data_IF_379742703094
#
_entry.id   IF_379742703094
#
_cell.length_a   1.000
_cell.length_b   1.000
_cell.length_c   1.000
_cell.angle_alpha   90.00
_cell.angle_beta   90.00
_cell.angle_gamma   90.00
#
_symmetry.space_group_name_H-M   'P 1'
#
loop_
_entity.id
_entity.type
_entity.pdbx_description
1 polymer ?
#
# COMPACT_ATOMS: atom_id res chain seq x y z
N UNK A 1 18.93 1.80 4.22
CA UNK A 1 18.29 1.99 3.22
C UNK A 1 17.37 3.27 2.79
N UNK A 2 16.95 3.61 1.79
CA UNK A 2 16.11 5.65 1.78
C UNK A 2 15.38 5.57 2.61
N UNK A 3 14.61 4.71 3.72
CA UNK A 3 14.12 4.52 5.02
C UNK A 3 15.16 5.46 5.85
N UNK A 4 16.20 4.27 6.04
CA UNK A 4 16.87 5.06 7.16
C UNK A 4 17.75 6.15 6.83
N UNK A 5 17.98 6.71 5.76
CA UNK A 5 18.34 7.86 5.74
C UNK A 5 17.06 9.31 5.91
N UNK A 6 15.67 8.63 5.48
CA UNK A 6 14.61 9.44 6.03
C UNK A 6 14.17 9.87 7.08
N UNK A 7 14.86 8.55 8.17
CA UNK A 7 14.77 8.45 9.28
C UNK A 7 15.70 9.50 10.54
N UNK A 8 16.97 9.23 9.25
CA UNK A 8 18.16 10.14 10.44
C UNK A 8 18.19 11.92 10.39
N UNK A 9 17.46 12.42 8.69
CA UNK A 9 17.18 13.54 8.24
C UNK A 9 16.08 13.93 9.30
N UNK A 10 14.73 13.13 9.18
CA UNK A 10 14.01 14.00 10.56
C UNK A 10 14.10 13.62 11.68
N UNK A 11 15.09 13.05 12.25
CA UNK A 11 15.33 13.11 13.73
C UNK A 11 16.35 14.12 13.67
N UNK A 12 17.36 14.78 12.70
CA UNK A 12 18.34 15.77 12.65
C UNK A 12 17.38 16.94 12.63
N UNK A 13 16.09 17.08 12.09
CA UNK A 13 15.49 17.65 12.16
C UNK A 13 14.42 18.27 13.37
N UNK A 14 14.48 17.28 13.97
CA UNK A 14 13.80 17.18 15.24
C UNK A 14 12.48 16.72 15.21
N UNK A 15 11.76 15.78 14.53
CA UNK A 15 11.21 14.87 14.25
C UNK A 15 11.22 13.93 14.95
N UNK A 16 10.31 12.75 15.27
CA UNK A 16 10.31 11.94 15.72
C UNK A 16 9.69 10.85 14.22
N UNK A 17 10.48 10.07 13.48
CA UNK A 17 9.62 8.97 12.37
C UNK A 17 9.25 7.70 12.64
N UNK A 18 8.26 7.43 12.60
CA UNK A 18 7.47 6.33 12.06
C UNK A 18 7.21 5.34 10.87
N UNK A 19 7.59 4.26 10.71
CA UNK A 19 7.69 3.58 9.11
C UNK A 19 6.78 1.86 10.00
N UNK A 20 5.36 2.09 9.55
CA UNK A 20 4.85 0.69 9.56
C UNK A 20 5.24 0.08 8.80
N UNK A 21 5.06 -1.07 8.93
CA UNK A 21 5.32 -2.43 7.96
C UNK A 21 4.54 -2.29 7.02
N UNK A 22 4.45 -2.51 5.77
CA UNK A 22 3.55 -2.98 4.69
C UNK A 22 2.93 -4.39 4.97
N UNK A 23 1.49 -4.23 4.60
CA UNK A 23 0.54 -5.43 4.75
C UNK A 23 0.53 -6.28 3.83
N UNK A 24 1.04 -6.01 3.19
CA UNK A 24 0.86 -7.25 1.98
C UNK A 24 2.03 -8.16 2.14
N UNK A 25 3.30 -7.54 2.80
CA UNK A 25 4.51 -7.84 3.04
C UNK A 25 3.62 -8.90 4.08
N UNK A 26 3.49 -8.29 5.35
CA UNK A 26 3.10 -9.17 6.07
C UNK A 26 1.95 -10.05 5.88
N UNK A 27 1.01 -10.24 4.99
CA UNK A 27 0.54 -11.28 4.57
C UNK A 27 1.44 -12.42 3.62
N UNK A 28 2.45 -11.89 2.97
CA UNK A 28 3.25 -13.12 2.00
C UNK A 28 3.75 -13.62 3.40
N UNK A 29 4.98 -13.34 4.26
CA UNK A 29 6.13 -13.32 5.49
C UNK A 29 4.81 -15.11 6.29
N UNK A 30 3.48 -14.65 5.99
CA UNK A 30 2.78 -15.80 7.07
C UNK A 30 2.39 -16.87 6.53
N UNK A 31 3.47 -16.83 4.96
CA UNK A 31 3.43 -18.04 4.55
C UNK A 31 1.81 -18.12 3.80
N UNK A 32 1.01 -17.31 3.67
CA UNK A 32 0.11 -16.89 2.54
C UNK A 32 0.42 -16.39 1.51
N UNK A 33 -0.43 -17.26 0.51
CA UNK A 33 -0.11 -17.16 -1.57
C UNK A 33 -1.45 -16.92 -2.06
N UNK A 34 -1.03 -15.90 -2.57
CA UNK A 34 -1.91 -15.29 -3.66
C UNK A 34 -2.58 -16.80 -4.24
N UNK A 35 -4.02 -16.43 -4.72
CA UNK A 35 -4.60 -17.68 -5.38
C UNK A 35 -4.26 -17.67 -6.73
N UNK A 36 -4.11 -18.84 -7.20
CA UNK A 36 -3.88 -19.32 -8.43
C UNK A 36 -4.80 -18.65 -9.83
N UNK A 37 -4.23 -18.34 -10.81
CA UNK A 37 -5.26 -18.05 -11.58
C UNK A 37 -6.48 -18.70 -12.48
N UNK A 38 -5.34 -19.84 -12.17
CA UNK A 38 -6.46 -21.19 -12.38
C UNK A 38 -7.66 -22.05 -11.94
N UNK A 39 -7.24 -20.82 -10.75
CA UNK A 39 -8.69 -21.76 -9.84
C UNK A 39 -9.62 -21.10 -9.97
N UNK A 40 -10.88 -21.66 -10.14
CA UNK A 40 -12.22 -21.58 -10.30
C UNK A 40 -13.00 -19.97 -9.83
N UNK A 41 -12.24 -20.12 -8.14
CA UNK A 41 -12.99 -19.21 -7.22
C UNK A 41 -11.79 -17.93 -7.78
N UNK A 42 -10.85 -18.14 -8.58
CA UNK A 42 -9.87 -16.98 -8.49
C UNK A 42 -10.19 -15.27 -8.06
N UNK A 43 -11.28 -14.84 -8.43
CA UNK A 43 -11.93 -13.27 -8.75
C UNK A 43 -11.85 -13.20 -7.33
N UNK A 44 -13.12 -14.29 -6.63
CA UNK A 44 -13.41 -14.27 -5.33
C UNK A 44 -12.34 -13.76 -4.24
N UNK A 45 -11.52 -14.77 -4.34
CA UNK A 45 -10.34 -14.99 -3.89
C UNK A 45 -9.35 -13.88 -3.54
N UNK A 46 -8.75 -12.93 -4.98
CA UNK A 46 -8.75 -11.80 -4.70
C UNK A 46 -9.35 -10.93 -4.48
N UNK A 47 -10.45 -11.09 -4.32
CA UNK A 47 -11.13 -9.83 -4.00
C UNK A 47 -11.18 -9.76 -2.31
N UNK A 48 -11.21 -11.06 -1.96
CA UNK A 48 -11.19 -11.87 -0.39
C UNK A 48 -9.83 -10.69 0.40
N UNK A 49 -8.79 -11.30 -0.46
CA UNK A 49 -7.64 -10.34 0.02
C UNK A 49 -7.27 -9.31 0.09
N UNK A 50 -7.68 -8.16 -1.30
CA UNK A 50 -7.53 -7.32 -1.35
C UNK A 50 -8.49 -6.17 -0.31
N UNK A 51 -9.82 -7.05 -0.04
CA UNK A 51 -10.49 -6.25 1.07
C UNK A 51 -9.97 -6.61 2.37
N UNK A 52 -9.50 -7.45 2.72
CA UNK A 52 -8.25 -7.87 4.24
C UNK A 52 -7.20 -7.12 4.26
N UNK A 53 -6.86 -6.12 2.93
CA UNK A 53 -5.75 -5.68 2.90
C UNK A 53 -6.20 -4.17 2.94
N UNK A 54 -7.51 -3.73 2.62
CA UNK A 54 -7.63 -2.83 2.53
C UNK A 54 -8.23 -2.15 4.26
N UNK A 55 -8.61 -3.17 4.48
CA UNK A 55 -9.46 -3.19 6.24
C UNK A 55 -7.97 -3.35 7.38
N UNK A 56 -7.16 -3.94 6.90
CA UNK A 56 -5.86 -3.99 7.78
C UNK A 56 -5.18 -2.47 7.64
N UNK A 57 -5.25 -2.17 6.49
CA UNK A 57 -4.70 -1.04 6.16
C UNK A 57 -5.15 0.63 6.67
N UNK A 58 -6.36 0.33 6.97
CA UNK A 58 -7.39 1.30 7.45
C UNK A 58 -7.00 1.13 9.15
N UNK A 59 -7.17 0.20 9.64
CA UNK A 59 -6.77 -0.21 11.35
C UNK A 59 -5.13 0.21 11.63
N UNK A 60 -4.28 -0.05 10.73
CA UNK A 60 -2.95 0.17 10.80
C UNK A 60 -2.44 1.56 10.62
N UNK A 61 -3.40 2.81 9.81
CA UNK A 61 -3.19 3.72 9.64
C UNK A 61 -3.28 4.76 11.13
N UNK A 62 -4.90 4.26 11.83
CA UNK A 62 -5.61 4.62 12.59
C UNK A 62 -4.32 4.54 13.81
N UNK A 63 -4.07 2.98 14.28
CA UNK A 63 -3.37 3.05 15.63
C UNK A 63 -1.93 3.91 14.99
N UNK A 64 -0.81 3.79 14.19
CA UNK A 64 0.06 4.71 13.86
C UNK A 64 -0.48 6.28 14.10
N UNK A 65 -0.93 6.89 13.35
CA UNK A 65 -1.36 8.16 14.15
C UNK A 65 -2.25 8.36 14.86
N UNK A 66 -2.68 7.24 15.95
CA UNK A 66 -2.95 7.72 17.22
C UNK A 66 -1.77 8.06 18.09
N UNK A 67 -0.95 6.65 17.65
CA UNK A 67 0.94 6.55 18.71
C UNK A 67 1.60 7.68 18.50
N UNK A 68 1.93 8.47 16.68
CA UNK A 68 2.21 9.01 16.62
C UNK A 68 1.93 10.67 17.29
N UNK A 69 0.22 10.68 17.99
CA UNK A 69 -0.25 11.63 18.55
C UNK A 69 -0.05 12.00 19.83
N UNK A 70 0.19 10.38 20.60
CA UNK A 70 0.31 10.38 21.85
C UNK A 70 1.91 10.48 22.23
N UNK A 71 2.76 10.86 21.01
CA UNK A 71 4.63 10.66 21.47
C UNK A 71 5.22 12.27 22.45
N UNK A 72 4.18 13.53 22.40
CA UNK A 72 4.39 14.12 22.44
C UNK A 72 5.03 15.60 21.91
N UNK A 73 6.36 14.81 20.98
CA UNK A 73 6.57 15.53 19.93
C UNK A 73 6.08 15.68 18.23
N UNK A 74 6.24 16.72 17.75
CA UNK A 74 6.31 16.35 16.10
C UNK A 74 6.69 14.94 15.84
N UNK A 75 5.76 14.18 15.37
CA UNK A 75 5.95 13.17 14.69
C UNK A 75 5.54 12.90 13.13
N UNK A 76 6.60 12.19 12.32
CA UNK A 76 5.99 11.67 11.19
C UNK A 76 5.56 9.89 11.25
N UNK A 77 4.56 10.19 10.46
CA UNK A 77 4.39 8.54 9.90
C UNK A 77 4.86 8.11 8.53
N UNK A 78 5.29 7.56 8.16
CA UNK A 78 5.57 7.67 6.60
C UNK A 78 5.27 5.08 6.68
N UNK A 79 3.90 5.33 5.20
CA UNK A 79 2.95 4.24 5.45
C UNK A 79 4.36 4.01 3.98
N UNK A 80 4.61 2.87 4.17
CA UNK A 80 5.10 2.34 2.71
C UNK A 80 3.57 1.54 2.03
N UNK A 81 3.38 2.56 1.04
CA UNK A 81 2.04 2.42 0.54
C UNK A 81 0.44 2.47 1.92
N UNK A 82 -0.38 3.18 0.90
CA UNK A 82 -1.42 3.61 1.83
C UNK A 82 -2.81 3.46 1.25
N UNK A 83 -3.91 3.35 2.07
CA UNK A 83 -5.23 2.78 1.69
C UNK A 83 -5.44 3.34 0.17
N UNK A 84 -5.27 4.36 -0.46
CA UNK A 84 -5.71 4.52 -1.92
C UNK A 84 -4.85 3.42 -2.95
N UNK A 85 -3.98 2.75 -2.49
CA UNK A 85 -3.05 1.97 -3.23
C UNK A 85 -3.92 0.27 -3.41
N UNK A 86 -4.73 0.30 -2.96
CA UNK A 86 -5.57 -0.84 -3.19
C UNK A 86 -6.58 -0.71 -4.47
N UNK A 87 -6.92 0.28 -4.68
CA UNK A 87 -8.02 0.71 -5.54
C UNK A 87 -7.01 0.21 -7.10
N UNK A 88 -5.50 0.53 -7.17
CA UNK A 88 -4.75 -0.31 -8.33
C UNK A 88 -4.88 -1.23 -8.93
N UNK A 89 -5.33 -2.60 -7.62
CA UNK A 89 -5.97 -3.80 -7.87
C UNK A 89 -7.15 -4.05 -7.76
N UNK A 90 -7.75 -3.33 -7.64
CA UNK A 90 -9.55 -3.68 -7.77
C UNK A 90 -10.10 -2.95 -9.01
N UNK A 91 -11.03 -3.68 -9.55
CA UNK A 91 -11.70 -3.33 -10.02
C UNK A 91 -13.14 -2.40 -9.65
N UNK A 92 -13.49 -1.38 -10.37
CA UNK A 92 -14.37 -0.08 -9.53
C UNK A 92 -15.22 -0.98 -8.86
N UNK A 93 -16.35 -2.36 -9.05
CA UNK A 93 -17.29 -3.03 -8.59
C UNK A 93 -16.20 -4.06 -7.64
N UNK A 94 -15.56 -4.45 -7.62
CA UNK A 94 -14.73 -5.02 -6.33
C UNK A 94 -14.25 -3.95 -5.31
N UNK A 95 -13.56 -2.66 -5.34
CA UNK A 95 -13.66 -1.66 -5.09
C UNK A 95 -14.67 -0.84 -4.29
N UNK A 96 -16.21 -0.56 -4.98
CA UNK A 96 -17.14 -0.58 -4.54
C UNK A 96 -17.61 -1.40 -3.13
N UNK A 97 -17.64 -3.04 -3.80
CA UNK A 97 -18.03 -3.77 -2.74
C UNK A 97 -17.16 -3.81 -1.47
N UNK A 98 -15.88 -3.35 -1.98
CA UNK A 98 -14.82 -3.40 -0.52
C UNK A 98 -14.99 -2.31 0.14
N UNK A 99 -15.47 -0.99 -0.24
CA UNK A 99 -15.81 0.23 0.77
C UNK A 99 -17.16 -0.42 1.19
N UNK A 100 -18.17 -0.81 0.94
CA UNK A 100 -19.89 -1.08 1.44
C UNK A 100 -19.58 -2.38 2.49
N UNK A 101 -18.64 -2.86 2.49
CA UNK A 101 -17.88 -3.83 3.03
C UNK A 101 -17.41 -3.47 4.49
N UNK A 102 -16.31 -2.22 4.33
CA UNK A 102 -15.82 -1.91 5.57
C UNK A 102 -16.52 -1.04 5.91
N UNK A 103 -17.80 -0.37 5.66
CA UNK A 103 -19.01 0.36 5.88
C UNK A 103 -20.04 -0.19 6.97
N UNK A 104 -20.41 -1.15 6.18
CA UNK A 104 -21.10 -1.98 6.97
C UNK A 104 -20.19 -2.55 8.66
N UNK A 105 -19.03 -2.85 8.22
CA UNK A 105 -18.62 -3.57 9.73
C UNK A 105 -17.87 -2.85 10.59
N UNK A 106 -17.34 -1.53 10.18
CA UNK A 106 -17.05 -0.35 11.45
C UNK A 106 -17.47 0.85 11.48
N UNK A 107 -18.87 1.15 10.33
CA UNK A 107 -19.90 1.76 11.04
C UNK A 107 -20.79 1.76 11.35
N UNK A 108 -21.44 0.44 11.00
CA UNK A 108 -22.95 -0.10 11.15
C UNK A 108 -23.56 0.52 9.64
N UNK A 109 -23.15 0.70 8.71
CA UNK A 109 -23.66 1.55 7.43
C UNK A 109 -23.89 2.49 7.32
N UNK A 110 -23.51 3.57 8.80
CA UNK A 110 -24.10 4.66 8.97
C UNK A 110 -24.18 5.91 7.94
N UNK A 111 -24.10 6.73 7.28
CA UNK A 111 -23.55 7.92 6.23
C UNK A 111 -22.62 8.50 7.18
N UNK A 112 -23.14 8.84 8.56
CA UNK A 112 -22.19 9.79 9.53
C UNK A 112 -20.86 9.17 9.73
N UNK A 113 -19.49 9.13 9.91
CA UNK A 113 -18.14 8.91 9.75
C UNK A 113 -18.39 7.38 8.84
N UNK A 114 -18.83 7.50 7.32
CA UNK A 114 -18.55 6.77 6.23
C UNK A 114 -17.13 6.75 5.64
N UNK A 115 -16.34 5.60 5.07
CA UNK A 115 -15.55 4.95 4.92
C UNK A 115 -15.37 5.48 3.18
N UNK A 116 -14.83 6.22 2.71
CA UNK A 116 -15.06 7.00 1.55
C UNK A 116 -13.82 7.11 0.60
N UNK A 117 -13.59 7.66 -0.62
CA UNK A 117 -12.67 7.93 -1.14
C UNK A 117 -12.12 9.68 -0.08
N UNK A 118 -12.65 10.38 -0.43
CA UNK A 118 -12.31 11.56 0.49
C UNK A 118 -11.94 11.64 1.77
N UNK A 119 -12.40 10.54 2.44
CA UNK A 119 -11.96 10.27 4.12
C UNK A 119 -10.55 10.00 3.98
N UNK A 120 -10.50 8.79 2.84
CA UNK A 120 -9.33 8.14 2.92
C UNK A 120 -7.81 9.16 2.43
N UNK A 121 -8.51 10.06 1.40
CA UNK A 121 -7.48 11.21 0.89
C UNK A 121 -7.33 12.16 2.12
N UNK A 122 -8.05 12.33 3.04
CA UNK A 122 -7.92 13.65 3.74
C UNK A 122 -6.82 13.29 5.46
N UNK A 123 -6.25 11.45 5.18
CA UNK A 123 -5.58 11.05 6.13
C UNK A 123 -4.01 11.33 5.85
N UNK A 124 -4.10 12.10 4.76
CA UNK A 124 -2.30 11.99 4.24
C UNK A 124 -2.40 13.85 4.39
N UNK A 125 -1.05 13.97 5.05
CA UNK A 125 -0.76 15.12 4.70
C UNK A 125 0.20 15.75 3.51
N UNK A 126 0.58 14.50 2.52
CA UNK A 126 1.09 14.36 1.57
C UNK A 126 1.66 13.21 0.95
N UNK A 127 1.30 12.83 -0.70
CA UNK A 127 1.74 11.75 -1.34
C UNK A 127 3.29 11.44 -1.89
N UNK A 128 4.23 10.98 -2.01
CA UNK A 128 5.10 10.66 -2.68
C UNK A 128 5.00 9.51 -3.97
N UNK A 129 4.88 10.25 -4.64
CA UNK A 129 4.63 9.10 -5.90
C UNK A 129 6.13 8.77 -6.71
N UNK A 130 6.72 7.26 -6.47
CA UNK A 130 7.66 6.73 -6.86
C UNK A 130 7.32 6.21 -8.47
N UNK A 131 7.80 7.23 -9.16
CA UNK A 131 8.25 6.58 -10.84
C UNK A 131 9.14 5.12 -10.95
N UNK A 132 8.81 3.91 -11.59
CA UNK A 132 9.74 2.95 -12.15
C UNK A 132 11.30 3.61 -12.42
N UNK A 133 12.20 3.02 -12.09
CA UNK A 133 13.32 3.10 -12.94
C UNK A 133 13.14 3.05 -14.05
N UNK A 134 12.66 2.12 -14.46
CA UNK A 134 12.90 2.79 -16.22
C UNK A 134 12.54 4.02 -16.56
N UNK A 135 12.10 5.04 -15.95
CA UNK A 135 12.22 6.65 -15.88
C UNK A 135 13.32 7.22 -15.42
N UNK A 136 14.50 7.64 -16.15
CA UNK A 136 15.47 8.01 -15.63
C UNK A 136 16.61 7.46 -15.03
N UNK A 137 16.59 6.25 -14.56
CA UNK A 137 17.29 4.96 -14.12
C UNK A 137 17.27 3.72 -14.91
N UNK A 138 17.06 4.01 -16.03
CA UNK A 138 16.86 2.34 -16.95
C UNK A 138 17.34 1.28 -16.85
N UNK A 139 18.87 1.99 -16.56
CA UNK A 139 20.04 0.62 -15.98
C UNK A 139 19.72 -0.04 -15.12
N UNK A 140 19.05 0.58 -14.01
CA UNK A 140 18.54 -0.66 -12.91
C UNK A 140 17.41 -0.89 -12.97
N UNK A 141 16.48 -0.53 -14.01
CA UNK A 141 15.23 -1.57 -14.50
C UNK A 141 15.66 -3.16 -14.76
N UNK A 142 14.87 -4.23 -14.34
CA UNK A 142 15.60 -5.34 -14.82
C UNK A 142 13.46 -5.91 -14.93
N UNK A 143 13.44 -6.52 -15.69
CA UNK A 143 12.16 -7.18 -16.16
C UNK A 143 12.54 -8.83 -16.88
N UNK A 144 11.55 -9.44 -16.66
CA UNK A 144 11.03 -10.84 -16.98
C UNK A 144 11.72 -11.84 -15.83
N UNK A 145 12.19 -12.75 -15.91
CA UNK A 145 12.72 -13.62 -15.26
C UNK A 145 14.18 -12.73 -14.28
N UNK A 146 13.99 -12.11 -12.87
CA UNK A 146 14.90 -11.28 -12.53
C UNK A 146 15.27 -12.17 -11.08
N UNK A 147 16.13 -11.69 -10.33
CA UNK A 147 16.39 -11.92 -9.26
C UNK A 147 16.42 -11.05 -8.02
N UNK A 148 15.66 -10.73 -7.09
CA UNK A 148 15.15 -9.43 -6.21
C UNK A 148 16.56 -9.34 -5.34
N UNK A 149 16.28 -8.27 -4.52
CA UNK A 149 17.17 -8.05 -3.57
C UNK A 149 17.33 -9.16 -2.57
N UNK A 150 16.44 -10.08 -2.63
CA UNK A 150 16.08 -10.81 -1.40
C UNK A 150 16.88 -12.44 -1.72
N UNK A 151 17.43 -12.58 -2.76
CA UNK A 151 17.70 -13.68 -4.09
C UNK A 151 16.86 -14.24 -4.47
N UNK A 152 15.44 -13.95 -4.44
CA UNK A 152 14.25 -14.99 -5.08
C UNK A 152 13.99 -14.72 -6.45
N UNK A 153 13.84 -15.49 -7.21
CA UNK A 153 13.35 -15.30 -8.85
C UNK A 153 12.36 -15.01 -8.83
N UNK A 154 11.94 -13.81 -9.42
CA UNK A 154 10.26 -12.72 -9.57
C UNK A 154 10.68 -12.73 -10.95
N UNK A 155 9.50 -12.51 -11.53
CA UNK A 155 8.79 -12.33 -12.90
C UNK A 155 8.34 -11.12 -13.02
N UNK A 156 9.18 -10.10 -13.50
CA UNK A 156 8.50 -8.89 -14.12
C UNK A 156 8.08 -9.10 -15.56
N UNK A 157 6.75 -8.56 -15.41
CA UNK A 157 5.99 -8.54 -17.18
C UNK A 157 6.33 -7.56 -17.95
N UNK A 158 6.30 -6.19 -17.27
CA UNK A 158 6.24 -5.09 -17.96
C UNK A 158 7.52 -4.76 -18.54
N UNK A 159 7.31 -4.29 -19.96
CA UNK A 159 9.53 -3.89 -20.50
C UNK A 159 9.21 -2.36 -19.51
N UNK A 160 10.56 -2.06 -19.99
CA UNK A 160 10.70 -0.95 -19.76
C UNK A 160 9.68 0.82 -20.29
N UNK A 161 8.99 0.57 -21.60
CA UNK A 161 8.30 1.45 -22.17
C UNK A 161 6.95 1.10 -21.48
N UNK A 162 6.41 -0.24 -21.13
CA UNK A 162 4.77 -0.50 -20.44
C UNK A 162 5.16 0.16 -19.32
N UNK A 163 6.38 0.47 -18.64
CA UNK A 163 6.30 0.24 -17.11
C UNK A 163 5.73 2.06 -16.96
N UNK A 164 6.79 2.64 -17.92
CA UNK A 164 6.79 4.16 -17.98
C UNK A 164 5.24 4.43 -18.15
N UNK A 165 4.81 3.95 -19.45
CA UNK A 165 3.68 4.70 -19.38
C UNK A 165 2.55 4.34 -18.35
N UNK A 166 2.65 3.13 -17.91
CA UNK A 166 2.16 3.09 -16.25
C UNK A 166 2.46 3.92 -15.18
N UNK A 167 3.30 4.53 -14.76
CA UNK A 167 3.54 5.68 -14.34
C UNK A 167 2.88 6.43 -14.03
N UNK A 168 2.50 6.43 -15.72
CA UNK A 168 2.16 7.95 -16.09
C UNK A 168 0.20 8.16 -16.15
N UNK A 169 -0.12 7.34 -15.70
CA UNK A 169 -1.73 7.03 -15.96
C UNK A 169 -1.87 6.70 -14.66
#
# INVERSE_FOLDING_TARGET
SALEHMIQAATQAGFDMITPPEIATLFFNSSYALPSPSSSGFAEQVFTFQANVLKLQLQLERCFSDLAGSSGRPTIVVFDRGLMDGRAFMTDEMWKRGLDGLNRELTGGRPAGSINEEYMLQRYDGVVHLVTAADGAAEHYKYGVVTDDSGNAVYRRETPAEAVDQDRN
#
